data_IF_249821058549
#
_entry.id   IF_249821058549
#
_cell.length_a   1.000
_cell.length_b   1.000
_cell.length_c   1.000
_cell.angle_alpha   90.00
_cell.angle_beta   90.00
_cell.angle_gamma   90.00
#
_symmetry.space_group_name_H-M   'P 1'
#
loop_
_entity.id
_entity.type
_entity.pdbx_description
1 polymer ?
#
# COMPACT_ATOMS: atom_id res chain seq x y z
N UNK A 1 20.45 -12.98 -13.36
CA UNK A 1 20.77 -12.07 -14.82
C UNK A 1 19.50 -11.56 -13.94
N UNK A 2 19.79 -9.76 -13.99
CA UNK A 2 18.49 -8.92 -13.68
C UNK A 2 17.34 -9.08 -14.39
N UNK A 3 15.90 -9.02 -13.84
CA UNK A 3 14.69 -9.04 -14.68
C UNK A 3 14.52 -8.01 -15.72
N UNK A 4 14.02 -8.76 -16.85
CA UNK A 4 13.97 -7.67 -17.81
C UNK A 4 12.91 -6.66 -18.01
N UNK A 5 13.13 -5.37 -18.14
CA UNK A 5 12.02 -4.59 -17.63
C UNK A 5 11.26 -4.15 -19.48
N UNK A 6 9.87 -4.34 -19.24
CA UNK A 6 9.11 -3.74 -20.35
C UNK A 6 8.60 -1.97 -19.31
N UNK A 7 8.43 -1.02 -20.83
CA UNK A 7 8.30 -0.06 -19.86
C UNK A 7 6.83 0.05 -20.78
N UNK A 8 5.63 0.36 -20.13
CA UNK A 8 4.82 0.97 -20.73
C UNK A 8 4.42 1.94 -20.37
N UNK A 9 4.78 3.39 -21.46
CA UNK A 9 4.19 4.72 -21.04
C UNK A 9 2.84 4.88 -20.83
N UNK A 10 2.34 5.13 -19.81
CA UNK A 10 0.72 5.77 -19.80
C UNK A 10 0.74 7.08 -19.95
N UNK A 11 0.39 8.05 -20.27
CA UNK A 11 -0.01 9.35 -20.78
C UNK A 11 0.57 10.33 -19.66
N UNK A 12 1.42 11.03 -20.34
CA UNK A 12 1.70 12.17 -19.65
C UNK A 12 0.93 13.57 -19.44
N UNK A 13 0.35 13.47 -18.19
CA UNK A 13 -0.65 14.65 -17.84
C UNK A 13 0.91 15.05 -16.74
N UNK A 14 0.87 16.17 -17.39
CA UNK A 14 2.10 16.99 -16.64
C UNK A 14 1.96 16.56 -14.95
N UNK A 15 1.22 16.54 -14.83
CA UNK A 15 1.29 16.43 -13.39
C UNK A 15 1.73 14.44 -13.17
N UNK A 16 1.33 13.85 -13.31
CA UNK A 16 1.87 13.01 -12.91
C UNK A 16 1.51 11.75 -13.83
N UNK A 17 2.87 11.24 -13.79
CA UNK A 17 3.50 10.42 -14.50
C UNK A 17 3.25 9.10 -13.89
N UNK A 18 3.03 8.16 -14.70
CA UNK A 18 2.81 7.05 -13.59
C UNK A 18 2.95 5.94 -15.05
N UNK A 19 3.93 5.58 -14.64
CA UNK A 19 4.60 4.50 -15.54
C UNK A 19 4.77 3.48 -14.88
N UNK A 20 4.05 2.44 -15.35
CA UNK A 20 3.46 1.22 -15.26
C UNK A 20 5.23 0.43 -15.19
N UNK A 21 6.06 -0.37 -14.96
CA UNK A 21 6.76 -0.90 -14.93
C UNK A 21 6.29 -2.12 -15.05
N UNK A 22 6.62 -2.88 -15.74
CA UNK A 22 6.45 -4.17 -15.91
C UNK A 22 7.69 -5.19 -15.80
N UNK A 23 8.05 -6.09 -14.82
CA UNK A 23 8.63 -7.06 -15.01
C UNK A 23 8.89 -7.96 -15.30
N UNK A 24 9.13 -9.22 -15.66
CA UNK A 24 9.34 -9.97 -15.92
C UNK A 24 10.60 -11.14 -15.40
N UNK A 25 10.60 -11.43 -14.52
CA UNK A 25 11.65 -12.12 -13.52
C UNK A 25 12.37 -13.50 -14.40
N UNK A 26 13.45 -14.11 -13.84
CA UNK A 26 14.06 -14.88 -14.67
C UNK A 26 12.72 -16.61 -15.34
N UNK A 27 12.50 -16.82 -14.17
CA UNK A 27 11.45 -17.64 -14.64
C UNK A 27 10.24 -17.56 -15.08
N UNK A 28 10.11 -16.20 -15.70
CA UNK A 28 8.84 -16.01 -16.66
C UNK A 28 8.09 -15.59 -16.06
N UNK A 29 8.26 -15.26 -14.36
CA UNK A 29 6.97 -14.56 -13.14
C UNK A 29 6.70 -13.21 -13.64
N UNK A 30 6.02 -12.44 -13.81
CA UNK A 30 5.55 -11.30 -14.08
C UNK A 30 4.71 -10.42 -12.71
N UNK A 31 5.58 -9.14 -12.47
CA UNK A 31 5.06 -8.87 -11.60
C UNK A 31 4.99 -7.19 -11.67
N UNK A 32 4.53 -6.41 -11.44
CA UNK A 32 4.38 -4.80 -11.61
C UNK A 32 4.74 -4.04 -10.47
N UNK A 33 5.44 -2.68 -10.57
CA UNK A 33 5.76 -1.44 -10.19
C UNK A 33 5.15 0.06 -10.75
N UNK A 34 5.16 0.63 -10.03
CA UNK A 34 4.38 1.73 -10.58
C UNK A 34 5.65 2.65 -9.79
N UNK A 35 5.59 4.05 -10.84
CA UNK A 35 6.44 4.89 -10.82
C UNK A 35 5.43 6.28 -10.73
N UNK A 36 5.12 6.93 -9.50
CA UNK A 36 4.23 8.59 -9.31
C UNK A 36 5.33 9.30 -9.24
N UNK A 37 5.43 10.55 -10.20
CA UNK A 37 5.98 11.62 -9.71
C UNK A 37 4.57 12.76 -9.74
N UNK A 38 5.54 13.29 -8.32
CA UNK A 38 4.44 14.23 -7.66
C UNK A 38 5.35 15.55 -7.54
N UNK A 39 4.55 17.01 -7.55
CA UNK A 39 5.64 18.20 -7.29
C UNK A 39 6.51 18.25 -6.21
N UNK A 40 6.44 17.51 -5.09
CA UNK A 40 7.70 17.74 -3.92
C UNK A 40 7.60 16.20 -3.82
N UNK A 41 7.76 14.88 -4.34
CA UNK A 41 8.50 13.60 -4.15
C UNK A 41 8.18 12.95 -5.24
N UNK A 42 9.01 12.07 -5.65
CA UNK A 42 9.07 10.74 -6.45
C UNK A 42 9.16 9.61 -5.44
N UNK A 43 7.86 8.90 -6.14
CA UNK A 43 7.62 7.61 -5.33
C UNK A 43 7.54 6.02 -6.30
N UNK A 44 7.55 5.03 -6.10
CA UNK A 44 8.00 4.15 -6.30
C UNK A 44 6.94 2.90 -5.39
N UNK A 45 5.94 2.58 -6.40
CA UNK A 45 4.86 1.40 -5.44
C UNK A 45 5.73 -0.01 -5.97
N UNK A 46 5.77 -0.44 -5.21
CA UNK A 46 6.55 -2.01 -5.50
C UNK A 46 6.03 -3.03 -4.93
N UNK A 47 6.04 -4.29 -5.64
CA UNK A 47 5.73 -5.54 -5.56
C UNK A 47 6.63 -6.41 -4.25
N UNK A 48 5.88 -6.68 -3.56
CA UNK A 48 6.93 -7.87 -2.59
C UNK A 48 6.18 -9.66 -2.96
N UNK A 49 5.54 -9.67 -3.93
CA UNK A 49 4.86 -10.99 -4.17
C UNK A 49 4.62 -10.61 -5.74
N UNK A 50 4.51 -11.98 -6.57
CA UNK A 50 3.57 -12.13 -7.72
C UNK A 50 2.22 -12.71 -7.15
N UNK A 51 1.55 -12.01 -7.77
CA UNK A 51 0.05 -12.09 -7.15
C UNK A 51 -0.13 -11.96 -5.73
N UNK A 52 -1.09 -12.21 -4.90
CA UNK A 52 -1.71 -11.99 -3.49
C UNK A 52 -2.26 -13.56 -2.85
N UNK A 53 -2.18 -14.34 -1.99
CA UNK A 53 -2.64 -14.63 -1.24
C UNK A 53 -3.57 -14.37 -0.26
N UNK A 54 -3.78 -12.89 0.20
CA UNK A 54 -4.77 -12.28 1.25
C UNK A 54 -6.50 -12.55 0.86
N UNK A 55 -6.60 -12.72 -0.88
CA UNK A 55 -7.89 -12.84 -1.80
C UNK A 55 -9.01 -12.00 -1.13
N UNK A 56 -8.65 -10.51 -1.09
CA UNK A 56 -9.16 -9.31 -0.43
C UNK A 56 -10.25 -9.52 -2.03
N UNK A 57 -11.70 -9.46 -2.19
CA UNK A 57 -12.35 -9.68 -3.47
C UNK A 57 -12.60 -8.27 -4.10
N UNK A 58 -12.00 -6.99 -3.43
CA UNK A 58 -12.23 -5.95 -3.97
C UNK A 58 -10.84 -5.13 -4.61
N UNK A 59 -9.96 -6.16 -4.41
CA UNK A 59 -8.22 -5.99 -4.56
C UNK A 59 -8.13 -6.72 -6.08
N UNK A 60 -7.87 -6.52 -7.59
CA UNK A 60 -7.21 -7.37 -8.60
C UNK A 60 -6.15 -8.25 -8.27
N UNK A 61 -5.12 -7.65 -7.61
CA UNK A 61 -3.92 -8.69 -7.42
C UNK A 61 -4.79 -9.97 -6.76
N UNK A 62 -5.16 -9.66 -5.18
CA UNK A 62 -6.07 -10.49 -4.74
C UNK A 62 -6.88 -11.83 -5.01
N UNK A 63 -7.49 -11.28 -6.17
CA UNK A 63 -8.49 -11.77 -7.34
C UNK A 63 -7.57 -13.11 -8.31
N UNK A 64 -6.38 -12.43 -8.35
CA UNK A 64 -5.63 -13.75 -9.16
C UNK A 64 -4.85 -14.71 -8.38
N UNK A 65 -5.13 -14.84 -7.20
CA UNK A 65 -4.09 -15.19 -5.97
C UNK A 65 -2.42 -15.44 -6.29
N UNK A 66 -1.88 -16.19 -5.62
CA UNK A 66 -0.50 -16.09 -5.42
C UNK A 66 0.17 -16.97 -5.84
N UNK A 67 1.08 -16.27 -7.22
CA UNK A 67 2.36 -16.87 -7.73
C UNK A 67 3.01 -17.28 -6.55
N UNK A 68 3.91 -16.74 -6.29
CA UNK A 68 5.03 -16.51 -5.08
C UNK A 68 5.46 -15.32 -4.58
N UNK A 69 6.67 -15.64 -3.74
CA UNK A 69 7.10 -14.73 -3.54
C UNK A 69 8.40 -14.49 -3.80
N UNK A 70 8.57 -12.46 -3.84
CA UNK A 70 9.81 -11.82 -4.80
C UNK A 70 10.73 -12.07 -3.88
N UNK A 71 12.22 -12.37 -4.74
CA UNK A 71 13.53 -12.35 -3.74
C UNK A 71 13.39 -11.00 -3.57
N UNK A 72 14.41 -10.78 -2.69
CA UNK A 72 15.12 -9.51 -2.62
C UNK A 72 15.58 -8.82 -3.27
N UNK A 73 16.58 -9.24 -4.12
CA UNK A 73 17.30 -8.71 -5.54
C UNK A 73 15.95 -8.12 -6.35
N UNK A 74 14.68 -8.92 -6.21
CA UNK A 74 13.87 -8.45 -7.83
C UNK A 74 12.96 -7.56 -6.71
N UNK A 75 12.64 -7.24 -5.22
CA UNK A 75 12.21 -6.04 -4.57
C UNK A 75 13.20 -4.93 -4.97
N UNK A 76 14.42 -5.12 -5.09
CA UNK A 76 15.21 -4.09 -5.09
C UNK A 76 15.04 -3.66 -6.85
N UNK A 77 15.30 -4.57 -7.67
CA UNK A 77 15.31 -4.29 -9.21
C UNK A 77 13.75 -3.26 -9.54
N UNK A 78 13.09 -3.31 -9.23
CA UNK A 78 11.87 -2.31 -8.86
C UNK A 78 12.40 -0.80 -8.74
N UNK A 79 12.79 -0.60 -7.23
CA UNK A 79 13.25 0.47 -6.97
C UNK A 79 14.57 0.97 -7.99
N UNK A 80 15.38 0.08 -8.12
CA UNK A 80 17.00 0.43 -9.22
C UNK A 80 16.10 0.94 -10.45
N UNK A 81 15.25 0.14 -11.14
CA UNK A 81 14.45 0.40 -12.54
C UNK A 81 13.57 2.27 -12.06
N UNK A 82 12.88 2.24 -11.47
CA UNK A 82 12.20 3.68 -10.69
C UNK A 82 13.05 4.90 -10.64
N UNK A 83 13.63 4.33 -10.23
CA UNK A 83 15.65 5.55 -9.71
C UNK A 83 16.30 6.28 -11.40
N UNK A 84 16.51 4.76 -12.00
CA UNK A 84 16.65 5.24 -13.15
C UNK A 84 15.52 5.84 -14.00
N UNK A 85 14.82 5.43 -14.50
CA UNK A 85 13.65 6.00 -15.27
C UNK A 85 13.36 7.59 -14.70
N UNK A 86 13.34 7.47 -13.48
CA UNK A 86 13.29 9.18 -13.02
C UNK A 86 14.61 10.03 -13.72
N UNK A 87 15.97 9.47 -13.07
CA UNK A 87 17.13 10.23 -13.66
C UNK A 87 17.41 10.61 -15.18
N UNK A 88 16.97 9.26 -15.95
CA UNK A 88 16.82 9.59 -17.34
C UNK A 88 16.04 10.03 -18.15
N UNK A 89 14.51 9.97 -17.86
CA UNK A 89 13.68 10.88 -18.61
C UNK A 89 13.16 11.93 -18.03
N UNK A 90 13.87 12.41 -16.76
CA UNK A 90 13.35 13.71 -16.26
C UNK A 90 14.63 14.36 -15.42
N UNK A 91 15.47 13.79 -15.41
CA UNK A 91 16.62 14.34 -14.29
C UNK A 91 16.27 14.68 -12.88
N UNK A 92 15.25 14.11 -12.21
CA UNK A 92 14.70 14.22 -10.89
C UNK A 92 15.66 12.80 -10.15
N UNK A 93 15.04 13.00 -9.01
CA UNK A 93 15.54 11.54 -8.28
C UNK A 93 14.87 11.07 -7.34
N UNK A 94 14.37 10.10 -6.91
CA UNK A 94 13.42 8.74 -6.04
C UNK A 94 14.15 8.97 -4.49
N UNK A 95 12.44 9.71 -4.36
CA UNK A 95 12.52 10.02 -2.76
C UNK A 95 11.74 8.94 -1.99
N UNK A 96 10.70 8.37 -2.43
CA UNK A 96 9.88 7.68 -1.75
C UNK A 96 9.72 6.51 -1.72
N UNK A 97 9.34 5.01 -1.04
CA UNK A 97 9.15 3.85 -2.01
C UNK A 97 8.37 3.26 -0.64
N UNK A 98 6.71 2.53 -1.37
CA UNK A 98 6.13 2.25 -0.57
C UNK A 98 5.53 0.69 -1.40
N UNK A 99 5.81 -0.10 0.08
CA UNK A 99 5.22 -1.47 -0.25
C UNK A 99 3.78 -1.64 -0.42
N UNK A 100 3.02 -1.25 -1.37
CA UNK A 100 1.62 -1.02 -1.68
C UNK A 100 1.36 -1.87 -3.03
N UNK A 101 2.42 -2.26 -3.82
CA UNK A 101 1.95 -3.06 -5.68
C UNK A 101 1.59 -4.31 -5.15
N UNK A 102 1.56 -5.31 -5.77
CA UNK A 102 1.25 -6.66 -5.34
C UNK A 102 1.67 -7.53 -4.32
N UNK A 103 1.07 -8.38 -3.75
CA UNK A 103 1.06 -9.16 -2.54
C UNK A 103 1.16 -8.15 -1.08
N UNK A 104 1.50 -8.98 0.13
CA UNK A 104 1.25 -8.53 0.91
C UNK A 104 2.51 -8.55 1.46
N UNK A 105 3.42 -7.95 2.06
CA UNK A 105 4.31 -7.35 2.59
C UNK A 105 5.30 -8.56 3.48
N UNK A 106 4.03 -8.26 4.24
CA UNK A 106 4.73 -9.03 5.81
C UNK A 106 4.56 -10.49 5.97
N UNK A 107 4.44 -11.47 4.38
CA UNK A 107 3.81 -12.91 3.97
C UNK A 107 5.23 -12.93 3.80
N UNK A 108 6.46 -11.96 2.90
CA UNK A 108 6.83 -11.89 2.69
C UNK A 108 8.65 -11.71 3.05
N UNK A 109 8.47 -11.79 4.83
CA UNK A 109 9.04 -11.23 5.66
C UNK A 109 10.21 -10.77 5.29
N UNK A 110 11.41 -12.12 5.66
CA UNK A 110 12.59 -12.12 5.49
C UNK A 110 12.97 -11.31 4.62
N UNK A 111 12.19 -11.15 3.14
CA UNK A 111 12.54 -10.63 1.80
C UNK A 111 12.35 -9.61 1.68
N UNK A 112 11.65 -8.68 2.24
CA UNK A 112 10.88 -7.43 2.66
C UNK A 112 11.98 -6.54 3.76
N UNK A 113 12.10 -7.56 5.07
CA UNK A 113 13.42 -6.91 5.41
C UNK A 113 14.41 -6.73 5.08
N UNK A 114 15.14 -7.14 4.22
CA UNK A 114 16.73 -7.37 4.23
C UNK A 114 16.25 -5.98 2.75
N UNK A 115 15.31 -6.02 1.64
CA UNK A 115 15.01 -5.48 0.80
C UNK A 115 14.85 -3.71 1.47
N UNK A 116 13.77 -3.61 2.66
CA UNK A 116 14.11 -2.12 3.42
C UNK A 116 15.65 -1.80 3.89
N UNK A 117 16.65 -3.03 4.11
CA UNK A 117 17.92 -2.44 4.95
C UNK A 117 18.60 -1.67 4.01
N UNK A 118 18.39 -2.63 2.51
CA UNK A 118 19.20 -2.17 1.52
C UNK A 118 18.63 -0.82 1.02
N UNK A 119 17.44 -0.73 0.89
CA UNK A 119 16.67 0.98 0.30
C UNK A 119 17.38 1.89 0.92
N UNK A 120 17.45 1.54 2.27
CA UNK A 120 17.73 2.72 3.23
C UNK A 120 19.36 2.96 3.47
N UNK A 121 20.17 1.68 3.29
CA UNK A 121 21.55 2.29 3.59
C UNK A 121 22.29 2.71 2.87
N UNK A 122 23.49 3.75 3.24
CA UNK A 122 23.89 4.79 2.49
C UNK A 122 24.44 4.56 1.36
N UNK A 123 24.61 4.75 0.24
CA UNK A 123 25.46 4.03 -1.17
C UNK A 123 26.95 4.51 -0.55
N UNK A 124 27.52 3.39 -0.97
CA UNK A 124 27.28 2.60 -2.10
C UNK A 124 26.08 1.31 -1.61
N UNK A 125 26.72 0.74 -0.81
CA UNK A 125 25.91 0.06 -0.03
C UNK A 125 24.06 -0.20 -0.12
N UNK A 126 23.41 0.79 -0.45
CA UNK A 126 22.22 0.86 -0.98
C UNK A 126 21.71 2.40 -1.82
N UNK A 127 19.99 2.41 -1.06
CA UNK A 127 19.60 3.50 -2.28
C UNK A 127 19.88 4.89 -1.75
N UNK A 128 20.32 5.22 -0.32
CA UNK A 128 20.21 6.10 0.55
C UNK A 128 18.87 7.12 0.92
N UNK A 129 17.85 6.09 0.75
CA UNK A 129 16.30 6.61 0.53
C UNK A 129 15.87 6.60 2.29
N UNK A 130 15.68 7.64 3.07
CA UNK A 130 15.40 8.02 4.49
C UNK A 130 14.14 6.78 4.71
N UNK A 131 14.14 6.44 6.07
CA UNK A 131 13.47 5.28 6.13
C UNK A 131 11.92 6.08 6.44
N UNK A 132 11.73 7.16 7.12
CA UNK A 132 10.37 7.75 7.05
C UNK A 132 9.87 8.13 5.56
N UNK A 133 10.43 7.57 5.08
CA UNK A 133 9.90 8.03 3.12
C UNK A 133 9.35 6.20 3.00
N UNK A 134 10.10 5.62 3.26
CA UNK A 134 9.56 4.25 3.11
C UNK A 134 8.24 3.44 3.45
N UNK A 135 7.61 3.13 2.87
CA UNK A 135 6.23 2.75 3.31
C UNK A 135 5.97 1.18 3.60
N UNK A 136 5.93 0.35 4.79
CA UNK A 136 5.83 -0.95 4.53
C UNK A 136 3.62 -1.65 4.59
N UNK A 137 3.26 -1.63 3.47
CA UNK A 137 1.63 -1.70 4.38
C UNK A 137 1.62 -3.65 4.33
N UNK A 138 0.13 -3.41 5.69
CA UNK A 138 -0.34 -4.59 5.72
C UNK A 138 -1.61 -5.08 5.86
N UNK A 139 -2.19 -6.16 5.59
CA UNK A 139 -3.24 -6.51 6.03
C UNK A 139 -3.88 -6.53 7.08
N UNK A 140 -2.42 -6.66 8.48
CA UNK A 140 -2.68 -6.91 9.94
C UNK A 140 -2.31 -8.72 9.90
N UNK A 141 -0.92 -8.73 9.45
CA UNK A 141 -0.29 -9.78 10.47
C UNK A 141 -0.07 -9.43 11.73
N UNK A 142 -0.76 -9.38 12.42
CA UNK A 142 -0.34 -9.00 13.45
C UNK A 142 1.01 -9.56 13.89
N UNK A 143 1.01 -10.72 14.63
CA UNK A 143 2.63 -11.52 14.72
C UNK A 143 3.94 -10.46 14.18
N UNK A 144 4.06 -10.53 12.51
CA UNK A 144 4.69 -10.13 11.95
C UNK A 144 4.80 -8.35 11.99
N UNK A 145 3.28 -7.58 12.04
CA UNK A 145 3.79 -6.10 12.43
C UNK A 145 4.57 -6.07 13.77
N UNK A 146 4.75 -6.45 14.78
CA UNK A 146 5.30 -6.51 16.48
C UNK A 146 6.62 -7.20 15.97
N UNK A 147 6.97 -8.27 14.93
CA UNK A 147 8.48 -8.46 14.57
C UNK A 147 9.22 -7.13 13.71
N UNK A 148 8.24 -6.93 12.89
CA UNK A 148 8.88 -5.39 12.11
C UNK A 148 9.16 -3.74 12.86
N UNK A 149 7.97 -4.14 14.37
CA UNK A 149 8.42 -2.83 15.60
C UNK A 149 9.33 -3.14 16.03
N UNK A 150 9.99 -4.62 16.34
CA UNK A 150 10.91 -5.35 16.97
C UNK A 150 12.70 -4.91 16.09
N UNK A 151 12.64 -4.63 14.69
CA UNK A 151 13.08 -4.56 14.08
C UNK A 151 13.94 -3.43 13.83
N UNK A 152 13.09 -2.01 14.34
CA UNK A 152 13.50 -0.74 14.54
C UNK A 152 14.65 -0.06 13.45
N UNK A 153 13.23 -0.50 12.29
CA UNK A 153 13.66 0.05 11.26
C UNK A 153 13.21 1.83 10.77
N UNK A 154 12.47 1.93 11.64
CA UNK A 154 12.08 3.42 11.57
C UNK A 154 11.32 3.91 10.21
N UNK A 155 10.52 2.86 9.29
CA UNK A 155 9.76 2.95 8.57
C UNK A 155 8.31 3.39 8.85
N UNK A 156 7.51 3.80 7.97
CA UNK A 156 5.90 4.13 7.58
C UNK A 156 5.21 2.47 7.89
N UNK A 157 4.31 2.50 8.81
CA UNK A 157 3.76 1.94 8.90
C UNK A 157 1.97 1.66 7.94
N UNK A 158 1.65 1.01 7.69
CA UNK A 158 0.11 1.05 6.83
C UNK A 158 -0.46 0.05 6.70
N UNK A 159 -1.21 0.02 7.88
CA UNK A 159 -2.33 -1.15 7.79
C UNK A 159 -3.92 -0.88 6.98
N UNK A 160 -4.06 -1.65 6.47
CA UNK A 160 -4.92 -2.15 5.76
C UNK A 160 -6.42 -2.30 6.23
N UNK A 161 -6.74 -1.43 6.81
CA UNK A 161 -8.02 -2.18 7.43
C UNK A 161 -8.99 -1.92 6.49
N UNK A 162 -9.81 -0.81 5.79
CA UNK A 162 -11.16 -0.93 5.30
C UNK A 162 -12.67 -1.22 5.63
N UNK A 163 -12.51 -2.05 6.89
CA UNK A 163 -13.49 -1.81 7.70
C UNK A 163 -13.70 -1.84 9.49
N UNK A 164 -14.23 -0.72 9.87
CA UNK A 164 -14.28 -0.74 11.75
C UNK A 164 -14.71 -1.58 12.00
N UNK A 165 -15.87 -2.58 11.54
CA UNK A 165 -16.61 -4.09 12.29
C UNK A 165 -15.71 -5.12 11.68
N UNK A 166 -15.80 -6.32 12.47
CA UNK A 166 -14.93 -7.53 12.11
C UNK A 166 -16.48 -8.44 10.78
N UNK A 167 -17.53 -8.30 11.65
CA UNK A 167 -18.41 -8.47 10.47
C UNK A 167 -18.44 -8.21 9.19
N UNK A 168 -17.85 -6.47 8.37
CA UNK A 168 -17.75 -6.75 7.10
C UNK A 168 -16.22 -7.14 6.86
N UNK A 169 -15.33 -7.02 7.83
CA UNK A 169 -13.88 -6.86 7.91
C UNK A 169 -13.85 -8.53 6.97
N UNK A 170 -14.18 -9.34 7.69
CA UNK A 170 -14.44 -10.60 7.37
C UNK A 170 -14.60 -10.99 5.92
N UNK A 171 -15.46 -10.16 5.58
CA UNK A 171 -15.70 -10.11 3.83
C UNK A 171 -14.79 -9.35 3.04
N UNK A 172 -14.06 -8.58 3.89
CA UNK A 172 -13.61 -7.30 2.76
C UNK A 172 -11.78 -7.92 2.68
N UNK A 173 -11.38 -8.33 3.73
CA UNK A 173 -9.82 -8.95 4.22
C UNK A 173 -10.01 -10.26 5.14
N UNK A 174 -10.26 -11.55 4.16
CA UNK A 174 -10.05 -12.75 4.81
C UNK A 174 -9.32 -12.80 5.37
N UNK A 175 -8.19 -12.37 5.74
CA UNK A 175 -7.10 -12.37 7.21
C UNK A 175 -7.80 -12.17 8.60
N UNK A 176 -8.89 -11.58 8.38
CA UNK A 176 -9.48 -10.76 9.56
C UNK A 176 -9.70 -12.03 10.34
N UNK A 177 -10.26 -13.06 9.66
CA UNK A 177 -10.69 -14.29 10.40
C UNK A 177 -9.33 -15.12 11.01
N UNK A 178 -8.41 -15.02 11.01
CA UNK A 178 -7.38 -15.41 11.65
C UNK A 178 -6.85 -14.33 12.86
N UNK A 179 -6.81 -12.90 12.57
CA UNK A 179 -6.51 -11.79 13.15
C UNK A 179 -7.76 -10.42 12.95
N UNK A 180 -8.00 -10.75 13.97
CA UNK A 180 -9.36 -9.97 14.51
C UNK A 180 -8.70 -8.67 14.36
N UNK A 181 -9.51 -7.40 13.98
CA UNK A 181 -9.53 -5.82 13.89
C UNK A 181 -8.90 -5.57 15.43
N UNK A 182 -9.22 -5.93 16.68
CA UNK A 182 -8.29 -5.58 17.64
C UNK A 182 -7.06 -5.72 17.76
N UNK A 183 -6.52 -7.16 17.33
CA UNK A 183 -5.47 -7.77 17.18
C UNK A 183 -4.43 -7.11 16.13
N UNK A 184 -4.59 -6.72 15.37
CA UNK A 184 -4.60 -5.86 14.41
C UNK A 184 -3.94 -4.57 14.31
N UNK A 185 -5.02 -3.29 15.11
CA UNK A 185 -4.94 -2.12 15.86
C UNK A 185 -4.26 -2.53 16.53
N UNK A 186 -4.09 -3.79 18.36
CA UNK A 186 -2.99 -3.76 19.48
C UNK A 186 -2.10 -3.57 18.73
N UNK A 187 -1.55 -4.60 18.08
CA UNK A 187 -0.03 -4.65 16.74
C UNK A 187 0.44 -3.44 16.34
N UNK A 188 -0.59 -2.66 15.80
CA UNK A 188 0.34 -1.59 15.17
C UNK A 188 0.08 -0.11 16.78
N UNK A 189 -1.04 -0.56 17.40
CA UNK A 189 -0.40 0.74 18.78
C UNK A 189 1.12 0.00 19.57
N UNK A 190 1.42 -0.98 19.13
CA UNK A 190 2.68 -1.74 19.74
C UNK A 190 4.31 -1.18 18.73
N UNK A 191 3.73 -0.98 17.42
CA UNK A 191 4.15 -0.49 16.54
C UNK A 191 4.75 0.77 16.48
N UNK A 192 3.70 2.01 16.84
CA UNK A 192 3.66 2.70 17.21
C UNK A 192 4.71 3.68 18.54
N UNK A 193 4.10 2.45 19.31
CA UNK A 193 5.21 3.11 20.91
C UNK A 193 6.63 2.52 20.87
N UNK A 194 6.85 1.48 19.87
CA UNK A 194 8.69 0.79 19.78
C UNK A 194 9.15 1.90 18.73
N UNK A 195 8.33 2.58 17.64
CA UNK A 195 9.08 3.36 16.60
C UNK A 195 9.00 4.62 17.03
N UNK A 196 8.02 5.15 17.61
CA UNK A 196 7.30 6.65 17.93
C UNK A 196 7.11 7.10 16.45
N UNK A 197 6.71 5.82 15.49
CA UNK A 197 6.10 6.70 14.22
C UNK A 197 4.88 6.67 14.38
N UNK A 198 4.04 7.51 13.83
CA UNK A 198 2.18 7.64 13.15
C UNK A 198 2.25 6.11 12.14
N UNK A 199 1.38 5.51 12.63
CA UNK A 199 0.44 4.52 11.49
C UNK A 199 -0.63 5.15 10.59
N UNK A 200 -0.44 5.02 9.52
CA UNK A 200 -1.10 4.75 8.74
C UNK A 200 -2.65 3.97 8.46
N UNK A 201 -3.58 4.67 8.46
CA UNK A 201 -4.87 3.68 8.35
C UNK A 201 -5.40 3.74 6.79
N UNK A 202 -5.28 2.91 6.23
CA UNK A 202 -5.85 2.60 4.60
C UNK A 202 -7.25 2.06 4.18
N UNK A 203 -7.97 2.97 3.95
CA UNK A 203 -9.31 2.68 3.80
C UNK A 203 -10.09 2.72 2.18
N UNK A 204 -10.29 1.76 1.73
CA UNK A 204 -10.79 1.70 0.53
C UNK A 204 -12.24 2.26 0.81
N UNK A 205 -13.00 3.00 0.26
CA UNK A 205 -14.19 3.52 0.19
C UNK A 205 -14.77 3.34 -0.87
N UNK A 206 -15.71 2.23 -0.39
CA UNK A 206 -16.53 1.26 -1.18
C UNK A 206 -17.84 1.90 -1.25
N UNK A 207 -18.56 2.14 -2.17
CA UNK A 207 -20.28 2.51 -2.14
C UNK A 207 -21.40 1.74 -1.77
N UNK A 208 -21.94 2.19 -0.64
CA UNK A 208 -22.70 1.25 0.13
C UNK A 208 -22.48 0.06 0.51
N UNK A 209 -20.83 -0.05 0.95
CA UNK A 209 -20.40 -1.03 1.27
C UNK A 209 -19.57 -1.12 2.85
N UNK A 210 -18.82 0.17 2.52
CA UNK A 210 -18.50 0.41 4.08
C UNK A 210 -18.00 2.36 4.35
N UNK A 211 -19.05 2.81 3.67
CA UNK A 211 -19.31 4.06 3.44
C UNK A 211 -20.25 4.64 4.68
N UNK A 212 -20.59 3.91 5.23
CA UNK A 212 -22.27 4.54 6.16
C UNK A 212 -21.94 5.25 7.16
N UNK A 213 -22.21 6.37 7.31
CA UNK A 213 -21.75 7.19 8.86
C UNK A 213 -21.42 6.94 10.11
N UNK A 214 -22.46 5.82 10.70
CA UNK A 214 -21.90 5.11 11.82
C UNK A 214 -20.41 4.27 11.57
N UNK A 215 -20.04 3.80 10.42
CA UNK A 215 -18.95 3.41 10.29
C UNK A 215 -17.57 4.62 10.17
N UNK A 216 -18.20 5.49 9.71
CA UNK A 216 -17.18 6.59 10.01
C UNK A 216 -17.08 6.79 11.28
N UNK A 217 -18.07 6.71 12.00
CA UNK A 217 -18.04 7.60 13.58
C UNK A 217 -17.65 6.14 14.72
N UNK A 218 -17.86 4.85 14.13
CA UNK A 218 -16.90 3.36 14.22
C UNK A 218 -15.50 3.39 14.78
N UNK A 219 -15.05 3.86 12.84
CA UNK A 219 -13.92 3.93 12.96
C UNK A 219 -13.00 5.13 13.39
N UNK A 220 -13.49 6.08 13.52
CA UNK A 220 -13.29 7.51 14.62
C UNK A 220 -12.96 6.96 15.95
N UNK A 221 -14.14 6.61 16.55
CA UNK A 221 -14.01 5.73 18.09
C UNK A 221 -12.99 5.38 18.59
N UNK A 222 -12.68 4.14 17.39
CA UNK A 222 -11.80 2.79 18.15
C UNK A 222 -10.37 3.31 17.68
N UNK A 223 -9.97 4.11 16.57
CA UNK A 223 -8.76 4.41 16.14
C UNK A 223 -8.59 5.46 17.54
N UNK A 224 -9.35 6.26 17.81
CA UNK A 224 -8.73 7.46 18.33
C UNK A 224 -8.73 6.92 19.82
N UNK A 225 -8.89 5.65 20.21
CA UNK A 225 -8.83 4.84 22.03
C UNK A 225 -7.63 3.93 21.63
N UNK A 226 -7.30 3.39 20.59
CA UNK A 226 -6.37 3.02 20.33
C UNK A 226 -4.83 3.92 20.44
N UNK A 227 -4.89 4.35 19.09
CA UNK A 227 -3.39 5.11 18.41
C UNK A 227 -3.82 6.19 18.90
N UNK A 228 -5.20 6.80 19.18
CA UNK A 228 -5.14 8.52 19.37
C UNK A 228 -5.00 9.73 18.52
N UNK A 229 -3.25 10.48 18.82
CA UNK A 229 -3.05 11.14 17.76
C UNK A 229 -1.57 10.74 16.79
N UNK A 230 -1.68 9.20 17.29
CA UNK A 230 -0.57 8.49 16.42
C UNK A 230 -1.67 7.89 15.33
N UNK A 231 -2.85 8.08 14.68
CA UNK A 231 -3.68 7.23 13.89
C UNK A 231 -3.63 8.50 12.92
N UNK A 232 -3.43 8.33 11.35
CA UNK A 232 -4.09 9.06 10.57
C UNK A 232 -4.46 8.18 9.44
N UNK A 233 -5.77 8.49 9.05
CA UNK A 233 -6.59 7.40 8.11
C UNK A 233 -6.79 8.33 6.57
N UNK A 234 -6.19 7.13 5.56
CA UNK A 234 -6.24 8.04 4.41
C UNK A 234 -7.05 6.87 3.62
N UNK A 235 -8.27 7.92 3.18
CA UNK A 235 -8.83 7.13 2.52
C UNK A 235 -8.64 7.54 1.15
N UNK A 236 -8.96 6.02 0.07
CA UNK A 236 -8.77 5.96 -0.63
C UNK A 236 -10.63 5.41 -1.48
N UNK A 237 -10.53 6.42 -2.55
CA UNK A 237 -11.44 5.99 -3.43
C UNK A 237 -11.53 4.74 -4.27
N UNK A 238 -12.48 3.93 -4.53
CA UNK A 238 -12.18 2.73 -4.80
C UNK A 238 -12.04 2.84 -6.22
N UNK A 239 -11.21 2.49 -6.90
CA UNK A 239 -11.37 1.86 -8.66
C UNK A 239 -11.34 0.69 -8.54
N UNK A 240 -12.88 0.82 -9.22
CA UNK A 240 -13.45 -0.67 -9.84
C UNK A 240 -12.35 -1.58 -10.39
N UNK A 241 -12.45 -2.97 -10.22
CA UNK A 241 -11.68 -3.94 -11.41
C UNK A 241 -12.81 -4.45 -12.23
N UNK A 242 -12.01 -4.60 -13.18
CA UNK A 242 -13.11 -5.16 -14.20
C UNK A 242 -13.99 -6.75 -13.82
N UNK A 243 -15.24 -5.95 -14.08
CA UNK A 243 -16.73 -7.10 -13.36
C UNK A 243 -17.03 -7.54 -12.60
N UNK A 244 -15.95 -5.77 -11.73
CA UNK A 244 -16.73 -5.89 -10.23
C UNK A 244 -18.42 -4.83 -10.24
N UNK A 245 -19.28 -5.44 -9.15
CA UNK A 245 -20.43 -4.20 -8.79
C UNK A 245 -19.84 -2.98 -8.10
N UNK A 246 -18.56 -3.11 -7.79
CA UNK A 246 -18.03 -2.25 -6.47
C UNK A 246 -17.90 -1.13 -7.35
N UNK A 247 -18.41 0.14 -6.70
CA UNK A 247 -17.85 1.32 -7.05
C UNK A 247 -17.29 2.50 -6.20
N UNK A 248 -16.81 3.41 -6.17
CA UNK A 248 -16.42 4.51 -5.39
C UNK A 248 -17.28 5.23 -4.80
N UNK A 249 -17.86 5.33 -3.38
CA UNK A 249 -18.65 6.74 -2.82
C UNK A 249 -18.47 7.59 -3.39
N UNK A 250 -19.97 8.59 -3.81
CA UNK A 250 -20.05 9.60 -4.08
C UNK A 250 -19.56 10.80 -3.13
N UNK A 251 -18.88 11.52 -4.01
CA UNK A 251 -18.03 12.62 -3.04
C UNK A 251 -19.10 13.45 -1.89
N UNK A 252 -20.14 13.63 -1.94
CA UNK A 252 -20.72 13.91 -0.87
C UNK A 252 -20.80 13.40 0.56
N UNK A 253 -20.79 11.92 0.33
CA UNK A 253 -20.49 10.41 0.88
C UNK A 253 -19.18 10.91 1.23
N UNK A 254 -18.10 11.29 0.54
CA UNK A 254 -16.86 10.83 1.08
C UNK A 254 -16.44 12.30 1.69
N UNK A 255 -16.94 13.21 1.83
CA UNK A 255 -16.71 14.64 2.53
C UNK A 255 -17.72 13.88 3.60
N UNK A 256 -18.58 13.63 3.76
CA UNK A 256 -19.44 13.44 5.84
C UNK A 256 -18.93 11.87 6.18
N UNK A 257 -17.77 11.24 5.74
CA UNK A 257 -16.91 10.30 6.21
C UNK A 257 -15.74 10.98 6.43
N UNK A 258 -15.15 11.76 5.96
CA UNK A 258 -14.12 12.41 6.73
C UNK A 258 -14.11 13.54 7.99
N UNK A 259 -15.43 14.25 7.55
CA UNK A 259 -15.71 14.96 8.86
C UNK A 259 -16.19 14.17 9.88
N UNK A 260 -16.74 13.19 9.91
CA UNK A 260 -17.12 12.32 10.89
C UNK A 260 -15.90 11.89 11.72
N UNK A 261 -14.97 11.19 10.67
CA UNK A 261 -13.93 10.63 11.27
C UNK A 261 -12.71 11.50 12.22
N UNK A 262 -12.80 13.02 11.33
CA UNK A 262 -11.83 13.72 12.20
C UNK A 262 -12.86 14.49 13.48
N UNK A 263 -14.28 14.34 13.45
CA UNK A 263 -14.83 14.65 14.72
C UNK A 263 -14.67 13.73 15.67
N UNK A 264 -14.22 12.29 15.73
CA UNK A 264 -13.66 11.53 16.80
C UNK A 264 -11.96 11.83 17.11
N UNK A 265 -11.35 12.89 16.18
CA UNK A 265 -9.87 13.29 16.96
C UNK A 265 -8.99 12.57 15.94
N UNK A 266 -9.54 12.02 15.08
CA UNK A 266 -8.43 11.03 13.98
C UNK A 266 -8.20 11.95 12.98
N UNK A 267 -7.02 12.09 12.69
CA UNK A 267 -6.67 12.73 11.12
C UNK A 267 -7.14 11.95 10.09
N UNK A 268 -7.91 12.57 9.44
CA UNK A 268 -8.06 11.86 8.18
C UNK A 268 -8.05 12.56 6.29
N UNK A 269 -7.56 12.05 5.67
CA UNK A 269 -7.28 12.75 4.36
C UNK A 269 -8.21 12.07 3.25
N UNK A 270 -8.55 12.18 2.45
CA UNK A 270 -8.62 11.53 1.14
C UNK A 270 -7.11 11.17 0.13
N UNK A 271 -7.09 10.05 -0.21
CA UNK A 271 -5.81 10.20 -1.43
C UNK A 271 -6.43 10.64 -2.84
N UNK A 272 -5.31 11.58 -3.12
CA UNK A 272 -5.65 12.13 -4.75
C UNK A 272 -5.51 11.68 -5.98
N UNK A 273 -7.06 11.19 -6.16
CA UNK A 273 -6.39 9.76 -7.18
C UNK A 273 -6.75 10.27 -8.38
N UNK A 274 -6.47 11.63 -8.87
CA UNK A 274 -5.64 11.94 -10.13
C UNK A 274 -5.24 11.01 -10.96
N UNK A 275 -5.92 10.39 -12.04
CA UNK A 275 -5.29 10.08 -12.70
C UNK A 275 -6.53 8.60 -13.47
N UNK A 276 -7.82 8.93 -13.15
CA UNK A 276 -8.84 7.88 -13.47
C UNK A 276 -8.76 7.51 -14.83
N UNK A 277 -7.71 7.67 -15.80
CA UNK A 277 -7.57 7.12 -16.98
C UNK A 277 -6.81 6.29 -17.39
N UNK A 278 -5.99 6.16 -16.21
CA UNK A 278 -4.75 4.59 -16.20
C UNK A 278 -5.71 3.75 -15.25
N UNK A 279 -5.53 2.44 -15.97
CA UNK A 279 -5.88 1.35 -15.51
C UNK A 279 -4.53 0.73 -14.29
N UNK A 280 -3.71 1.42 -13.68
CA UNK A 280 -2.97 0.92 -12.98
C UNK A 280 -2.45 1.75 -11.39
N UNK A 281 -3.86 1.43 -10.75
CA UNK A 281 -3.63 2.17 -9.21
C UNK A 281 -3.31 1.09 -8.22
N UNK A 282 -3.17 1.84 -7.22
CA UNK A 282 -2.78 0.80 -5.93
C UNK A 282 -4.03 -0.31 -5.97
N UNK A 283 -4.22 -1.25 -5.43
CA UNK A 283 -4.77 -2.27 -5.45
C UNK A 283 -5.55 -2.77 -6.93
N UNK A 284 -4.92 -2.68 -8.19
CA UNK A 284 -5.48 -2.45 -9.73
C UNK A 284 -4.10 -3.75 -10.40
N UNK A 285 -3.65 -3.93 -10.17
CA UNK A 285 -2.03 -4.03 -10.80
C UNK A 285 -2.22 -5.88 -10.69
N UNK A 286 -2.51 -6.56 -11.92
CA UNK A 286 -2.78 -7.79 -12.11
C UNK A 286 -1.69 -7.99 -13.06
N UNK A 287 -0.78 -8.87 -13.43
CA UNK A 287 0.05 -9.31 -14.07
C UNK A 287 -0.96 -9.83 -15.02
N UNK A 288 -0.96 -9.79 -16.54
CA UNK A 288 -1.75 -9.69 -17.23
C UNK A 288 -0.82 -11.17 -17.73
N UNK A 289 -1.42 -12.18 -17.71
CA UNK A 289 -1.25 -13.34 -17.80
C UNK A 289 -1.24 -13.52 -20.00
N UNK A 290 0.04 -13.82 -20.01
CA UNK A 290 -0.81 -13.82 -22.00
C UNK A 290 -1.06 -15.32 -22.22
#
# INVERSE_FOLDING_TARGET
MPARLERRCGGXXXXXXXXXXXXXAVDGTMFESVLMRYPRRNTVCISSQAGCGMACPFCATGQGGLTRNLSTAEILEQVRAGAAALRDDFGDRLSNVVFMGMGEPLANYARVLAAVQRITARPPSGFGISARAVTVSTVGLAPAIRNLADARLGVTLALSLHAPDDGLRDTLVPVNNRWRISEALDAARYYANVTGRRVSIEYALIRDVNDQPWRADLLGKRLHRVLGPLAHVNLIPLNPTPGSDWDASPKPVEREFVKRVRAKGVSCTVRDTRGREISQRCGQLAAVGG
#
